data_IF_564654215141
#
_entry.id   IF_564654215141
#
_cell.length_a   1.000
_cell.length_b   1.000
_cell.length_c   1.000
_cell.angle_alpha   90.00
_cell.angle_beta   90.00
_cell.angle_gamma   90.00
#
_symmetry.space_group_name_H-M   'P 1'
#
loop_
_entity.id
_entity.type
_entity.pdbx_description
1 polymer ?
#
# COMPACT_ATOMS: atom_id res chain seq x y z
N UNK A 1 23.20 -10.04 -3.68
CA UNK A 1 23.48 -10.43 -2.64
C UNK A 1 22.55 -9.76 -1.77
N UNK A 2 21.20 -9.66 -0.76
CA UNK A 2 20.65 -9.53 -0.22
C UNK A 2 21.22 -8.02 0.68
N UNK A 3 20.52 -7.05 1.03
CA UNK A 3 21.35 -6.14 2.09
C UNK A 3 21.19 -7.34 3.38
N UNK A 4 22.27 -7.13 4.23
CA UNK A 4 21.95 -8.03 5.18
C UNK A 4 20.75 -7.12 6.43
N UNK A 5 19.95 -7.86 6.82
CA UNK A 5 18.61 -7.44 7.61
C UNK A 5 17.94 -6.33 6.89
N UNK A 6 16.83 -6.92 5.96
CA UNK A 6 15.78 -6.31 6.04
C UNK A 6 14.78 -7.14 6.59
N UNK A 7 14.35 -5.94 7.23
CA UNK A 7 12.62 -6.69 8.02
C UNK A 7 11.41 -6.87 7.52
N UNK A 8 11.41 -8.29 7.28
CA UNK A 8 10.09 -8.40 6.61
C UNK A 8 8.92 -8.09 7.30
N UNK A 9 7.85 -7.75 7.24
CA UNK A 9 6.78 -7.89 7.91
C UNK A 9 6.25 -9.02 8.25
N UNK A 10 5.84 -8.95 9.08
CA UNK A 10 5.19 -10.46 10.16
C UNK A 10 3.85 -10.32 11.07
N UNK A 11 2.82 -11.21 10.55
CA UNK A 11 1.77 -11.49 11.24
C UNK A 11 1.69 -11.67 12.33
N UNK A 12 0.97 -11.66 13.50
CA UNK A 12 0.67 -12.12 14.80
C UNK A 12 -0.24 -12.18 14.88
N UNK A 13 -0.77 -13.46 15.81
CA UNK A 13 -2.32 -14.06 16.06
C UNK A 13 -2.04 -13.15 17.33
N UNK A 14 -3.69 -12.32 17.75
CA UNK A 14 -4.23 -11.30 18.37
C UNK A 14 -5.82 -11.41 18.89
N UNK A 15 -6.27 -11.05 20.12
CA UNK A 15 -7.44 -11.16 20.65
C UNK A 15 -8.27 -9.96 20.23
N UNK A 16 -7.58 -8.52 20.09
CA UNK A 16 -8.35 -7.52 20.57
C UNK A 16 -8.09 -6.90 18.99
N UNK A 17 -7.95 -7.54 17.82
CA UNK A 17 -8.26 -6.96 16.72
C UNK A 17 -10.15 -7.68 15.71
N UNK A 18 -10.81 -6.31 15.53
CA UNK A 18 -11.91 -7.18 15.32
C UNK A 18 -12.24 -8.19 14.37
N UNK A 19 -13.08 -8.70 14.15
CA UNK A 19 -13.41 -9.94 12.70
C UNK A 19 -13.30 -9.33 11.86
N UNK A 20 -13.94 -7.92 11.72
CA UNK A 20 -14.54 -6.92 10.27
C UNK A 20 -12.83 -6.83 9.59
N UNK A 21 -12.12 -6.60 10.36
CA UNK A 21 -10.70 -6.42 9.70
C UNK A 21 -9.92 -7.44 9.33
N UNK A 22 -9.08 -7.70 8.54
CA UNK A 22 -8.36 -8.90 7.64
C UNK A 22 -7.33 -8.81 8.81
N UNK A 23 -6.53 -7.42 9.01
CA UNK A 23 -5.02 -7.45 10.04
C UNK A 23 -5.01 -5.77 10.19
N UNK A 24 -4.53 -5.15 11.40
CA UNK A 24 -4.12 -3.86 11.59
C UNK A 24 -2.55 -4.12 11.83
N UNK A 25 -2.08 -2.73 10.86
CA UNK A 25 -0.52 -2.95 10.54
C UNK A 25 -0.18 -1.92 12.14
N UNK A 26 0.81 -2.43 12.71
CA UNK A 26 1.96 -1.55 13.41
C UNK A 26 3.21 -1.90 13.26
N UNK A 27 4.17 -0.72 13.10
CA UNK A 27 5.25 -1.23 12.97
C UNK A 27 5.74 -2.51 12.27
N UNK A 28 5.79 -2.68 11.30
CA UNK A 28 6.07 -4.14 10.59
C UNK A 28 5.17 -4.99 11.13
N UNK A 29 4.02 -4.99 11.96
CA UNK A 29 3.72 -6.59 12.33
C UNK A 29 2.12 -6.21 12.35
N UNK A 30 1.65 -7.16 11.54
CA UNK A 30 0.22 -7.07 11.19
C UNK A 30 -0.51 -8.18 12.02
N UNK A 31 -1.55 -7.39 12.91
CA UNK A 31 -2.09 -7.70 13.93
C UNK A 31 -3.30 -8.64 13.36
N UNK A 32 -3.78 -9.74 13.78
CA UNK A 32 -5.14 -10.23 13.14
C UNK A 32 -5.69 -11.26 13.94
N UNK A 33 -6.68 -11.37 14.07
CA UNK A 33 -7.32 -12.70 15.30
C UNK A 33 -7.75 -13.55 14.03
N UNK A 34 -7.20 -14.08 13.26
CA UNK A 34 -7.42 -14.86 12.74
C UNK A 34 -6.54 -16.15 12.02
N UNK A 35 -5.82 -17.08 12.66
CA UNK A 35 -4.75 -17.68 12.61
C UNK A 35 -4.34 -18.51 11.12
N UNK A 36 -5.45 -18.60 10.33
CA UNK A 36 -5.09 -18.81 8.91
C UNK A 36 -4.62 -17.55 8.17
N UNK A 37 -5.08 -16.75 8.74
CA UNK A 37 -4.53 -15.43 8.35
C UNK A 37 -2.82 -15.49 8.59
N UNK A 38 -2.30 -15.57 9.74
CA UNK A 38 -1.11 -15.44 10.54
C UNK A 38 0.00 -16.00 9.65
N UNK A 39 -0.82 -17.61 9.12
CA UNK A 39 0.09 -18.89 8.59
C UNK A 39 0.14 -18.36 7.38
N UNK A 40 -0.83 -18.37 6.72
CA UNK A 40 -0.46 -17.84 4.96
C UNK A 40 0.49 -16.69 5.07
N UNK A 41 0.09 -15.28 5.72
CA UNK A 41 0.91 -14.30 5.69
C UNK A 41 2.37 -14.54 5.41
N UNK A 42 2.52 -15.35 7.15
CA UNK A 42 4.16 -15.82 6.97
C UNK A 42 4.35 -17.07 6.20
N UNK A 43 4.32 -17.65 5.34
CA UNK A 43 4.26 -18.92 4.78
C UNK A 43 5.31 -19.01 3.73
N UNK A 44 5.35 -17.77 3.04
CA UNK A 44 6.59 -17.29 2.24
C UNK A 44 6.32 -15.79 1.95
N UNK A 45 8.40 -15.21 1.79
CA UNK A 45 8.83 -14.46 1.87
C UNK A 45 8.12 -13.23 0.59
N UNK A 46 7.61 -14.31 -0.32
CA UNK A 46 6.93 -13.60 -1.51
C UNK A 46 5.61 -13.82 -1.64
N UNK A 47 4.97 -14.11 -0.36
CA UNK A 47 3.71 -13.44 -0.03
C UNK A 47 3.31 -11.82 -0.64
N UNK A 48 2.51 -11.89 -1.87
CA UNK A 48 2.27 -10.14 -2.01
C UNK A 48 1.50 -9.24 -0.53
N UNK A 49 0.93 -9.76 0.27
CA UNK A 49 0.33 -9.03 1.28
C UNK A 49 1.65 -9.12 1.61
N UNK A 50 2.29 -9.91 2.48
CA UNK A 50 3.78 -9.91 3.12
C UNK A 50 4.58 -8.60 2.23
N UNK A 51 4.96 -8.72 0.67
CA UNK A 51 5.52 -7.69 -0.29
C UNK A 51 5.10 -6.48 0.35
N UNK A 52 3.54 -6.27 0.30
CA UNK A 52 3.06 -4.69 0.23
C UNK A 52 3.25 -4.09 1.75
N UNK A 53 2.88 -4.94 3.10
CA UNK A 53 3.89 -4.54 3.87
C UNK A 53 4.92 -4.26 4.30
N UNK A 54 5.76 -5.17 3.70
CA UNK A 54 6.89 -4.89 3.79
C UNK A 54 7.44 -3.64 2.97
N UNK A 55 7.18 -3.11 2.19
CA UNK A 55 7.11 -2.05 1.60
C UNK A 55 6.92 -0.44 2.37
N UNK A 56 5.96 -0.80 3.40
CA UNK A 56 5.46 0.08 4.05
C UNK A 56 6.73 0.42 5.39
N UNK A 57 7.37 -1.16 5.38
CA UNK A 57 8.52 -0.89 6.61
C UNK A 57 9.52 -0.24 6.10
N UNK A 58 10.05 -0.37 4.84
CA UNK A 58 11.02 0.29 3.98
C UNK A 58 10.76 1.59 3.89
N UNK A 59 9.40 2.31 3.36
CA UNK A 59 9.07 3.55 3.36
C UNK A 59 9.26 3.98 4.61
N UNK A 60 9.13 3.29 5.83
CA UNK A 60 9.54 3.81 7.28
C UNK A 60 11.02 4.57 7.51
N UNK A 61 11.77 3.22 6.68
CA UNK A 61 13.30 3.26 6.74
C UNK A 61 13.72 4.82 5.83
N UNK A 62 12.77 4.75 4.89
CA UNK A 62 13.27 6.46 3.49
C UNK A 62 12.75 7.48 4.17
N UNK A 63 11.85 7.59 5.64
CA UNK A 63 11.78 8.50 6.64
C UNK A 63 12.44 8.81 8.40
N UNK A 64 13.92 8.83 7.83
CA UNK A 64 14.78 8.95 8.57
C UNK A 64 14.65 7.24 9.98
N UNK A 65 13.95 6.32 9.00
CA UNK A 65 13.85 4.87 10.12
C UNK A 65 12.90 5.08 11.26
N UNK A 66 11.78 6.73 11.38
CA UNK A 66 11.00 6.89 12.34
C UNK A 66 9.87 6.24 12.32
N UNK A 67 9.09 5.38 13.05
CA UNK A 67 7.57 5.44 13.20
C UNK A 67 6.89 6.23 13.16
N UNK A 68 7.49 7.42 14.36
CA UNK A 68 6.36 8.04 14.61
C UNK A 68 6.31 9.37 13.14
N UNK A 69 7.59 9.84 12.60
CA UNK A 69 7.57 10.18 11.19
C UNK A 69 6.22 9.55 10.20
N UNK A 70 6.59 8.35 10.05
CA UNK A 70 6.02 7.73 8.73
C UNK A 70 4.66 7.68 9.08
N UNK A 71 4.04 7.76 10.43
CA UNK A 71 2.78 7.71 10.60
C UNK A 71 1.70 9.25 10.83
N UNK A 72 2.70 9.94 11.22
CA UNK A 72 2.39 11.88 10.52
C UNK A 72 2.54 12.22 8.88
N UNK A 73 3.28 11.54 8.85
CA UNK A 73 3.19 11.70 6.84
C UNK A 73 1.94 10.93 6.65
N UNK A 74 1.68 9.35 6.59
CA UNK A 74 0.69 8.72 6.10
C UNK A 74 -0.28 9.27 6.58
N UNK A 75 -1.13 10.06 7.56
CA UNK A 75 -1.90 10.53 8.32
C UNK A 75 -2.44 11.85 7.45
N UNK A 76 -1.18 12.49 7.06
CA UNK A 76 -0.98 13.76 5.93
C UNK A 76 -1.37 13.65 4.87
N UNK A 77 -0.87 12.69 4.12
CA UNK A 77 -1.34 12.39 2.70
C UNK A 77 -3.06 11.30 2.39
N UNK A 78 -2.98 10.48 3.66
CA UNK A 78 -4.40 10.67 3.47
C UNK A 78 -5.49 11.97 4.19
N UNK A 79 -5.31 12.71 4.94
CA UNK A 79 -5.88 14.12 4.87
C UNK A 79 -6.10 14.62 3.59
N UNK A 80 -5.20 14.95 3.21
CA UNK A 80 -4.77 14.95 1.32
C UNK A 80 -5.62 14.94 0.88
N UNK A 81 -5.80 13.57 0.86
CA UNK A 81 -6.66 12.94 -0.20
C UNK A 81 -7.82 12.75 -0.13
N UNK A 82 -8.88 13.52 1.29
CA UNK A 82 -10.05 13.60 1.30
C UNK A 82 -10.84 13.82 0.37
N UNK A 83 -10.56 14.79 -0.52
CA UNK A 83 -11.12 15.25 -1.52
C UNK A 83 -12.22 13.77 -2.26
N UNK A 84 -11.02 13.00 -2.54
CA UNK A 84 -11.48 11.39 -3.43
C UNK A 84 -12.52 10.66 -2.37
N UNK A 85 -13.15 10.86 -1.85
CA UNK A 85 -13.88 10.37 -0.61
C UNK A 85 -15.42 10.90 -1.38
N UNK A 86 -15.69 12.00 -2.25
CA UNK A 86 -16.63 12.60 -2.76
C UNK A 86 -17.06 11.38 -3.98
N UNK A 87 -16.22 10.83 -4.39
CA UNK A 87 -15.92 9.67 -5.49
C UNK A 87 -16.47 7.92 -4.68
N UNK A 88 -15.66 7.77 -4.04
CA UNK A 88 -15.54 6.70 -3.12
C UNK A 88 -14.85 6.91 -1.82
N UNK A 89 -15.56 6.10 -0.88
CA UNK A 89 -15.38 6.62 0.54
C UNK A 89 -13.80 6.28 1.15
N UNK A 90 -13.43 4.59 0.20
CA UNK A 90 -11.98 4.64 0.67
C UNK A 90 -11.06 4.66 -0.42
N UNK A 91 -11.55 5.75 -1.37
CA UNK A 91 -10.38 6.11 -2.56
C UNK A 91 -9.35 7.20 -1.48
N UNK A 92 -9.67 7.62 -0.62
CA UNK A 92 -8.58 8.69 0.28
C UNK A 92 -7.60 7.35 0.32
N UNK A 93 -7.75 6.45 1.17
CA UNK A 93 -6.80 5.57 1.76
C UNK A 93 -6.23 4.72 0.51
N UNK A 94 -7.00 3.98 -0.62
CA UNK A 94 -6.62 2.97 -1.35
C UNK A 94 -5.29 4.00 -2.09
N UNK A 95 -5.97 5.31 -2.79
CA UNK A 95 -5.14 5.78 -3.83
C UNK A 95 -3.81 7.15 -3.00
N UNK A 96 -3.29 7.48 -1.85
CA UNK A 96 -2.68 7.65 -1.12
C UNK A 96 -1.33 6.77 -1.74
N UNK A 97 -0.28 7.84 -2.03
CA UNK A 97 1.15 7.84 -2.85
C UNK A 97 1.83 6.44 -1.75
N UNK A 98 1.86 6.70 -0.59
CA UNK A 98 2.31 5.25 -0.30
C UNK A 98 1.65 3.75 -0.38
N UNK A 99 0.59 4.09 -0.38
CA UNK A 99 -0.60 2.71 -0.66
C UNK A 99 -0.48 2.92 -2.25
N UNK A 100 -0.11 3.50 -3.43
CA UNK A 100 -0.15 3.47 -4.70
C UNK A 100 1.55 2.86 -4.90
N UNK A 101 2.49 3.08 -4.06
CA UNK A 101 3.67 2.32 -4.43
C UNK A 101 3.99 0.58 -3.83
N UNK A 102 3.00 0.80 -2.79
CA UNK A 102 2.90 -0.07 -2.19
C UNK A 102 2.16 -1.88 -3.52
N UNK A 103 1.00 -1.12 -3.71
CA UNK A 103 0.40 -1.74 -4.39
C UNK A 103 0.70 -2.31 -5.89
N UNK A 104 1.27 -0.48 -6.62
CA UNK A 104 2.43 -1.34 -7.85
C UNK A 104 3.28 -2.35 -7.68
N UNK A 105 3.89 -2.42 -6.74
CA UNK A 105 5.14 -3.30 -6.34
C UNK A 105 4.64 -4.29 -5.59
N UNK A 106 3.91 -4.53 -5.10
CA UNK A 106 3.59 -5.97 -4.12
C UNK A 106 3.76 -7.63 -4.83
N UNK A 107 3.81 -7.58 -6.39
CA UNK A 107 3.89 -8.62 -6.74
C UNK A 107 5.20 -8.69 -7.48
N UNK A 108 6.18 -7.79 -6.76
CA UNK A 108 7.72 -7.72 -7.43
C UNK A 108 8.67 -8.27 -5.87
N UNK A 109 8.69 -9.40 -5.37
CA UNK A 109 9.09 -9.64 -4.60
C UNK A 109 10.70 -8.71 -4.44
N UNK A 110 11.87 -8.58 -5.51
CA UNK A 110 12.80 -7.93 -5.27
C UNK A 110 12.79 -6.78 -5.09
N UNK A 111 11.26 -5.87 -4.81
CA UNK A 111 11.64 -4.73 -4.92
C UNK A 111 12.08 -3.82 -3.28
N UNK A 112 11.46 -5.30 -2.43
CA UNK A 112 12.29 -4.79 -1.48
C UNK A 112 13.66 -4.62 -1.07
N UNK A 113 14.63 -5.27 -2.12
CA UNK A 113 15.42 -5.67 -1.38
C UNK A 113 16.50 -4.41 -2.47
N UNK A 114 15.33 -3.42 -2.92
CA UNK A 114 16.09 -2.13 -3.34
C UNK A 114 16.69 -1.21 -2.22
N UNK A 115 17.87 -0.50 -2.32
CA UNK A 115 18.30 0.76 -1.14
C UNK A 115 17.03 1.05 -0.68
N UNK A 116 16.00 2.12 -1.52
CA UNK A 116 14.93 2.50 -0.98
C UNK A 116 13.91 2.41 -1.44
N UNK A 117 12.52 2.35 -0.99
CA UNK A 117 11.46 2.59 -1.19
C UNK A 117 10.72 3.52 -0.77
N UNK A 118 11.37 4.33 -1.58
CA UNK A 118 10.27 5.82 -1.80
C UNK A 118 9.78 6.37 -3.25
N UNK A 119 9.59 6.11 -3.96
CA UNK A 119 9.15 6.15 -5.13
C UNK A 119 7.20 6.86 -4.77
N UNK A 120 6.67 5.92 -3.56
CA UNK A 120 5.83 7.36 -3.05
C UNK A 120 6.05 8.76 -3.14
N UNK A 121 7.18 9.39 -3.16
CA UNK A 121 7.21 10.74 -3.66
C UNK A 121 6.93 11.31 -4.71
N UNK A 122 7.32 10.34 -5.59
CA UNK A 122 6.85 10.83 -6.99
C UNK A 122 5.33 10.63 -7.20
N UNK A 123 4.56 9.57 -6.66
CA UNK A 123 3.21 9.76 -6.68
C UNK A 123 2.28 10.64 -5.78
N UNK A 124 3.11 10.92 -4.76
CA UNK A 124 2.92 12.56 -4.19
C UNK A 124 3.24 13.89 -4.87
N UNK A 125 3.48 13.89 -6.31
CA UNK A 125 3.52 15.26 -6.73
C UNK A 125 2.15 14.96 -7.81
N UNK A 126 1.42 14.01 -7.80
CA UNK A 126 0.65 13.89 -8.73
C UNK A 126 -0.73 14.69 -7.91
N UNK A 127 -1.51 15.77 -8.78
CA UNK A 127 -2.48 16.33 -8.71
C UNK A 127 -3.91 15.45 -8.15
N UNK A 128 -4.35 16.02 -7.03
CA UNK A 128 -5.59 15.71 -6.56
C UNK A 128 -6.52 15.30 -7.77
N UNK A 129 -6.68 16.66 -7.94
CA UNK A 129 -7.17 16.75 -9.46
C UNK A 129 -7.13 15.38 -11.13
N UNK A 130 -6.14 15.28 -10.90
CA UNK A 130 -5.76 14.11 -11.74
C UNK A 130 -6.06 12.96 -10.69
N UNK A 131 -5.35 12.75 -9.56
CA UNK A 131 -5.94 11.27 -8.84
C UNK A 131 -7.23 11.21 -8.98
N UNK A 132 -8.26 11.83 -8.81
CA UNK A 132 -9.33 12.15 -8.94
C UNK A 132 -10.03 11.54 -9.98
N UNK A 133 -9.86 11.47 -11.40
CA UNK A 133 -10.12 11.06 -12.80
C UNK A 133 -9.68 9.56 -12.50
N UNK A 134 -8.52 9.36 -11.84
CA UNK A 134 -8.33 7.64 -11.80
C UNK A 134 -8.98 7.28 -11.20
N UNK A 135 -9.42 7.46 -9.92
CA UNK A 135 -10.02 7.43 -8.99
C UNK A 135 -11.97 7.09 -9.40
N UNK A 136 -12.17 7.58 -10.37
CA UNK A 136 -13.45 7.84 -11.38
C UNK A 136 -13.30 6.50 -12.24
N UNK A 137 -12.32 6.53 -12.59
CA UNK A 137 -11.79 5.53 -13.66
C UNK A 137 -11.93 4.22 -13.80
N UNK A 138 -11.04 4.11 -12.25
CA UNK A 138 -10.99 2.87 -11.40
C UNK A 138 -12.30 2.26 -10.98
N UNK A 139 -13.66 3.12 -10.55
CA UNK A 139 -14.70 2.95 -10.05
C UNK A 139 -15.65 3.02 -11.11
N UNK A 140 -15.08 3.21 -12.35
CA UNK A 140 -16.28 3.07 -13.67
C UNK A 140 -17.46 2.01 -14.05
N UNK A 141 -18.37 1.65 -13.15
CA UNK A 141 -19.23 0.76 -13.26
C UNK A 141 -19.63 0.32 -11.85
N UNK A 142 -20.53 -0.51 -11.73
CA UNK A 142 -20.87 -1.04 -10.77
C UNK A 142 -20.61 -1.77 -9.99
N UNK A 143 -19.95 -1.23 -8.66
CA UNK A 143 -18.54 -2.37 -7.95
C UNK A 143 -17.78 -1.74 -7.44
N UNK A 144 -16.89 -2.91 -6.69
CA UNK A 144 -15.83 -1.80 -5.90
C UNK A 144 -14.55 -2.87 -6.56
N UNK A 145 -14.30 -2.61 -7.98
CA UNK A 145 -13.54 -3.22 -8.51
C UNK A 145 -13.57 -2.82 -10.22
N UNK A 146 -11.93 -3.34 -10.91
CA UNK A 146 -11.98 -3.46 -12.23
C UNK A 146 -12.37 -4.16 -12.62
N UNK A 147 -14.30 -4.42 -13.10
CA UNK A 147 -14.65 -5.45 -13.73
C UNK A 147 -14.73 -5.13 -14.94
N UNK A 148 -14.86 -3.63 -15.23
CA UNK A 148 -14.35 -3.07 -16.66
C UNK A 148 -13.42 -3.90 -17.79
N UNK A 149 -12.23 -3.57 -16.79
CA UNK A 149 -10.69 -4.21 -17.22
C UNK A 149 -10.18 -5.29 -16.94
N UNK A 150 -10.82 -5.76 -16.54
CA UNK A 150 -10.45 -7.68 -15.95
C UNK A 150 -8.79 -7.41 -15.58
N UNK A 151 -8.65 -6.34 -14.51
CA UNK A 151 -7.19 -6.05 -13.78
C UNK A 151 -7.24 -5.96 -12.81
N UNK A 152 -5.92 -6.45 -12.37
CA UNK A 152 -5.90 -5.75 -10.83
C UNK A 152 -5.60 -4.21 -10.22
N UNK A 153 -5.68 -4.36 -8.82
CA UNK A 153 -5.48 -2.78 -9.17
C UNK A 153 -3.65 -2.34 -9.16
N UNK A 154 -2.53 -3.40 -9.18
CA UNK A 154 -1.56 -3.30 -9.84
C UNK A 154 -1.18 -3.28 -11.09
N UNK A 155 -1.89 -3.34 -11.55
CA UNK A 155 -1.84 -3.76 -13.17
C UNK A 155 -2.37 -2.37 -13.69
N UNK A 156 -3.35 -1.71 -13.00
CA UNK A 156 -4.06 -0.22 -13.15
C UNK A 156 -3.37 0.88 -12.78
N UNK A 157 -2.35 0.77 -11.60
CA UNK A 157 -1.49 1.95 -11.58
C UNK A 157 -0.48 2.05 -12.73
N UNK A 158 0.18 0.29 -12.43
CA UNK A 158 0.91 0.73 -14.29
C UNK A 158 0.73 1.39 -15.46
N UNK A 159 -0.78 0.96 -15.27
CA UNK A 159 -0.67 1.61 -16.98
C UNK A 159 -1.31 2.85 -17.00
N UNK A 160 -1.63 2.86 -15.96
CA UNK A 160 -2.99 4.58 -16.06
C UNK A 160 -1.76 5.80 -15.24
N UNK A 161 -1.61 4.97 -13.67
CA UNK A 161 -0.95 6.35 -12.64
C UNK A 161 0.52 6.67 -13.39
N UNK A 162 1.24 5.68 -12.96
CA UNK A 162 2.74 5.58 -13.30
C UNK A 162 3.18 6.53 -14.86
N UNK A 163 2.46 6.63 -15.77
CA UNK A 163 2.53 7.56 -16.43
C UNK A 163 3.26 9.16 -16.29
N UNK A 164 2.16 9.80 -15.19
CA UNK A 164 2.74 10.78 -14.66
C UNK A 164 3.84 11.18 -13.40
N UNK A 165 4.77 9.83 -13.49
CA UNK A 165 5.87 10.02 -12.87
C UNK A 165 7.02 10.41 -13.54
N UNK A 166 7.87 11.51 -12.86
CA UNK A 166 9.18 11.85 -13.44
C UNK A 166 10.28 10.87 -13.89
N UNK A 167 10.35 10.41 -15.40
CA UNK A 167 11.09 9.59 -15.71
C UNK A 167 12.68 10.06 -14.60
#
# INVERSE_FOLDING_TARGET
MRPSKIKLATAVDTWWVPSSFVYIMLKGKAYTNNPKTVERFNATEDNKDRVHETIHVRQAVSIKDSWLRFYLEYLWEWLRNLPLITVKWHAAYKFMPMELEAYCCQNQPEYIDREMCDAWRDFKKIPIKTLKQYVKLWYKGDGDGPYIYKMTFSEFIKKYITKHLPE
#
